data_IF_780247756201
#
_entry.id   IF_780247756201
#
_cell.length_a   1.000
_cell.length_b   1.000
_cell.length_c   1.000
_cell.angle_alpha   90.00
_cell.angle_beta   90.00
_cell.angle_gamma   90.00
#
_symmetry.space_group_name_H-M   'P 1'
#
loop_
_entity.id
_entity.type
_entity.pdbx_description
1 polymer ?
#
# COMPACT_ATOMS: atom_id res chain seq x y z
N UNK A 1 0.02 -24.98 -19.89
CA UNK A 1 -1.33 -23.73 -19.70
C UNK A 1 -0.94 -22.83 -18.98
N UNK A 2 0.05 -21.76 -18.43
CA UNK A 2 -0.18 -21.24 -17.57
C UNK A 2 -1.24 -20.49 -17.29
N UNK A 3 -2.21 -20.96 -16.00
CA UNK A 3 -3.33 -19.69 -15.98
C UNK A 3 -2.54 -18.28 -16.09
N UNK A 4 -3.94 -17.29 -16.39
CA UNK A 4 -3.73 -15.88 -15.98
C UNK A 4 -3.16 -15.59 -14.76
N UNK A 5 -3.28 -16.45 -13.66
CA UNK A 5 -2.72 -16.08 -11.97
C UNK A 5 -1.38 -16.19 -12.14
N UNK A 6 -0.70 -16.35 -12.61
CA UNK A 6 1.09 -16.32 -12.52
C UNK A 6 1.45 -15.19 -12.94
N UNK A 7 0.76 -14.19 -13.62
CA UNK A 7 1.46 -12.75 -14.05
C UNK A 7 1.60 -11.86 -12.44
N UNK A 8 3.36 -11.66 -12.62
CA UNK A 8 3.53 -11.09 -10.94
C UNK A 8 2.66 -9.34 -11.09
N UNK A 9 1.09 -9.41 -10.27
CA UNK A 9 0.65 -8.86 -10.29
C UNK A 9 0.44 -8.31 -8.50
N UNK A 10 0.32 -6.59 -8.78
CA UNK A 10 0.88 -5.47 -7.54
C UNK A 10 -0.45 -6.09 -5.85
N UNK A 11 -0.09 -5.84 -4.87
CA UNK A 11 -0.29 -5.99 -4.11
C UNK A 11 -0.13 -4.27 -3.68
N UNK A 12 -1.72 -3.80 -2.91
CA UNK A 12 -2.03 -2.48 -2.78
C UNK A 12 -1.98 -2.29 -1.23
N UNK A 13 -1.35 -1.34 -0.47
CA UNK A 13 -1.79 -1.48 0.94
C UNK A 13 -2.04 -0.01 1.05
N UNK A 14 -3.32 0.72 1.45
CA UNK A 14 -3.35 2.01 1.11
C UNK A 14 -3.44 2.59 3.18
N UNK A 15 -2.89 3.71 3.26
CA UNK A 15 -2.74 4.02 4.51
C UNK A 15 -1.24 2.81 5.35
N UNK A 16 -0.38 2.26 4.10
CA UNK A 16 0.41 2.06 4.47
C UNK A 16 2.32 2.50 5.49
N UNK A 17 1.77 3.46 5.64
CA UNK A 17 2.76 3.98 6.69
C UNK A 17 2.39 4.52 8.22
N UNK A 18 1.08 4.00 8.37
CA UNK A 18 -0.14 4.11 9.27
C UNK A 18 0.84 2.93 10.03
N UNK A 19 -0.29 2.99 11.40
CA UNK A 19 -0.17 1.83 12.43
C UNK A 19 -0.28 0.53 12.03
N UNK A 20 -1.25 0.26 11.70
CA UNK A 20 -2.08 -1.06 10.83
C UNK A 20 -1.07 -1.19 9.86
N UNK A 21 -1.16 -0.61 8.44
CA UNK A 21 -1.23 -0.44 7.72
C UNK A 21 1.05 -1.19 7.38
N UNK A 22 1.74 -0.56 8.12
CA UNK A 22 3.07 -1.06 8.20
C UNK A 22 2.90 -2.79 9.09
N UNK A 23 1.94 -3.23 9.17
CA UNK A 23 2.11 -4.24 10.36
C UNK A 23 1.72 -5.45 8.72
N UNK A 24 0.80 -4.98 8.11
CA UNK A 24 -0.08 -5.53 6.65
C UNK A 24 1.54 -5.93 5.93
N UNK A 25 2.39 -4.54 5.67
CA UNK A 25 3.88 -4.92 4.84
C UNK A 25 4.40 -5.73 5.28
N UNK A 26 4.78 -5.47 6.75
CA UNK A 26 5.67 -6.52 7.24
C UNK A 26 5.15 -8.32 7.48
N UNK A 27 3.95 -8.26 7.39
CA UNK A 27 3.76 -9.66 7.49
C UNK A 27 3.26 -10.12 5.96
N UNK A 28 3.18 -9.39 4.88
CA UNK A 28 3.08 -9.63 3.82
C UNK A 28 4.86 -9.91 3.25
N UNK A 29 6.05 -9.01 3.80
CA UNK A 29 7.35 -9.53 3.60
C UNK A 29 7.28 -10.83 3.86
N UNK A 30 7.09 -11.36 5.02
CA UNK A 30 7.18 -12.23 6.07
C UNK A 30 6.63 -13.88 5.25
N UNK A 31 5.67 -13.45 4.40
CA UNK A 31 5.62 -14.47 3.23
C UNK A 31 5.97 -14.31 2.07
N UNK A 32 7.00 -13.59 1.40
CA UNK A 32 7.85 -13.66 0.45
C UNK A 32 6.99 -12.75 -0.80
N UNK A 33 6.12 -11.56 -0.61
CA UNK A 33 5.01 -11.17 -0.82
C UNK A 33 6.09 -9.69 -0.56
N UNK A 34 6.77 -9.21 -1.92
CA UNK A 34 7.58 -7.51 -1.56
C UNK A 34 7.45 -6.75 -2.81
N UNK A 35 6.48 -6.87 -4.05
CA UNK A 35 6.00 -6.42 -4.92
C UNK A 35 4.08 -5.56 -4.02
N UNK A 36 5.29 -4.69 -3.57
CA UNK A 36 3.96 -3.93 -2.67
C UNK A 36 3.69 -2.67 -3.17
N UNK A 37 2.57 -1.75 -3.57
CA UNK A 37 2.57 -0.09 -3.66
C UNK A 37 1.89 -0.14 -2.32
N UNK A 38 2.99 0.98 -1.69
CA UNK A 38 2.31 1.57 -0.14
C UNK A 38 1.67 2.78 -0.64
N UNK A 39 0.40 3.25 -0.64
CA UNK A 39 -0.48 4.36 -0.79
C UNK A 39 -0.65 5.40 0.71
N UNK A 40 0.25 6.06 0.92
CA UNK A 40 0.32 6.89 1.89
C UNK A 40 1.13 8.53 1.77
N UNK A 41 0.30 9.44 2.28
CA UNK A 41 1.30 10.90 2.27
C UNK A 41 2.15 11.01 3.68
N UNK A 42 3.36 10.68 3.15
CA UNK A 42 4.34 10.83 4.13
C UNK A 42 5.22 12.14 5.00
N UNK A 43 4.22 13.19 4.27
CA UNK A 43 4.22 14.29 5.32
C UNK A 43 5.71 14.70 5.88
N UNK A 44 5.31 15.68 6.59
CA UNK A 44 6.86 16.12 7.24
C UNK A 44 6.95 15.52 8.84
N UNK A 45 5.64 14.26 8.82
CA UNK A 45 5.50 13.96 10.49
C UNK A 45 6.55 12.37 9.86
N UNK A 46 6.81 11.73 11.48
CA UNK A 46 7.78 10.93 11.16
C UNK A 46 7.16 9.10 11.36
N UNK A 47 6.58 9.34 10.71
CA UNK A 47 5.43 8.14 10.11
C UNK A 47 5.88 6.97 9.04
N UNK A 48 7.23 7.81 8.12
CA UNK A 48 8.41 7.48 7.12
C UNK A 48 9.10 6.37 7.79
N UNK A 49 9.10 6.45 8.90
CA UNK A 49 9.99 5.26 9.65
C UNK A 49 9.67 4.14 10.16
N UNK A 50 8.15 4.14 9.86
CA UNK A 50 7.10 2.76 9.97
C UNK A 50 7.85 1.69 9.24
N UNK A 51 8.60 2.65 7.86
CA UNK A 51 8.47 1.92 6.79
C UNK A 51 10.14 1.46 6.50
N UNK A 52 10.85 1.49 7.39
CA UNK A 52 12.09 1.26 7.38
C UNK A 52 12.65 -0.44 7.77
N UNK A 53 13.28 -0.88 6.52
CA UNK A 53 13.42 -2.22 6.87
C UNK A 53 12.45 -3.07 6.25
N UNK A 54 11.34 -2.38 5.46
CA UNK A 54 10.23 -3.09 4.95
C UNK A 54 10.88 -3.19 3.14
N UNK A 55 10.19 -4.23 2.26
CA UNK A 55 10.28 -4.23 1.36
C UNK A 55 8.92 -3.97 0.63
N UNK A 56 9.23 -2.85 -0.40
CA UNK A 56 8.01 -2.88 -0.98
C UNK A 56 8.75 -1.49 -2.56
N UNK A 57 7.76 -1.98 -3.78
CA UNK A 57 8.48 -1.77 -4.75
C UNK A 57 8.38 0.10 -5.10
N UNK A 58 6.98 0.53 -4.47
CA UNK A 58 7.18 1.91 -4.79
C UNK A 58 6.03 2.51 -3.79
N UNK A 59 6.09 3.84 -3.22
CA UNK A 59 5.34 4.40 -2.40
C UNK A 59 4.51 5.19 -3.29
N UNK A 60 3.00 5.82 -3.32
CA UNK A 60 2.39 6.83 -4.20
C UNK A 60 1.24 7.48 -2.62
N UNK A 61 1.70 8.64 -3.22
CA UNK A 61 0.56 9.76 -2.54
C UNK A 61 -0.61 9.20 -2.89
N UNK A 62 -1.38 10.04 -2.04
CA UNK A 62 -3.03 9.24 -2.08
C UNK A 62 -3.44 9.97 -3.17
N UNK A 63 -3.15 11.61 -2.86
CA UNK A 63 -4.24 12.02 -4.09
C UNK A 63 -3.31 11.71 -6.24
N UNK A 64 -2.19 11.12 -6.26
CA UNK A 64 -2.09 10.66 -6.95
C UNK A 64 -2.67 9.36 -7.56
N UNK A 65 -2.89 8.15 -6.73
CA UNK A 65 -3.08 6.89 -6.56
C UNK A 65 -3.85 7.11 -6.67
N UNK A 66 -5.52 8.28 -5.90
CA UNK A 66 -6.80 8.44 -6.80
C UNK A 66 -6.86 9.13 -8.05
N UNK A 67 -5.75 9.67 -9.02
CA UNK A 67 -5.85 9.89 -9.97
C UNK A 67 -5.52 8.99 -10.80
N UNK A 68 -4.96 8.31 -10.23
CA UNK A 68 -4.80 7.14 -11.38
C UNK A 68 -5.67 5.68 -11.49
N UNK A 69 -6.09 5.54 -10.45
CA UNK A 69 -7.55 4.96 -10.28
C UNK A 69 -8.39 5.41 -11.26
N UNK A 70 -8.65 6.37 -10.79
CA UNK A 70 -9.56 7.21 -12.18
C UNK A 70 -9.83 7.02 -13.65
N UNK A 71 -8.56 6.88 -13.64
CA UNK A 71 -7.97 7.16 -15.13
C UNK A 71 -7.71 5.72 -15.35
N UNK A 72 -8.59 4.24 -14.61
CA UNK A 72 -7.94 3.38 -15.57
C UNK A 72 -6.32 3.05 -15.50
N UNK A 73 -5.39 3.28 -15.02
CA UNK A 73 -3.77 3.34 -15.07
C UNK A 73 -2.67 2.56 -14.21
N UNK A 74 -3.42 2.19 -13.39
CA UNK A 74 -2.90 1.17 -12.15
C UNK A 74 -2.36 0.47 -12.58
N UNK A 75 -1.10 -0.52 -12.62
CA UNK A 75 -0.71 -2.06 -12.79
C UNK A 75 -1.64 -2.80 -12.44
N UNK A 76 -1.44 -4.11 -13.28
CA UNK A 76 -2.21 -4.76 -12.76
C UNK A 76 -2.15 -5.40 -11.30
N UNK A 77 -2.88 -4.89 -10.50
CA UNK A 77 -3.24 -5.48 -8.86
C UNK A 77 -4.08 -6.50 -8.78
N UNK A 78 -3.63 -7.76 -8.05
CA UNK A 78 -4.24 -8.65 -7.51
C UNK A 78 -5.06 -8.39 -5.83
N UNK A 79 -4.85 -7.65 -5.39
CA UNK A 79 -4.98 -7.62 -3.66
C UNK A 79 -4.48 -6.17 -3.21
N UNK A 80 -6.37 -5.82 -3.06
CA UNK A 80 -6.05 -4.43 -1.97
C UNK A 80 -6.13 -4.32 -0.48
N UNK A 81 -5.40 -4.24 0.22
CA UNK A 81 -5.86 -3.37 1.47
C UNK A 81 -5.76 -2.05 2.13
N UNK A 82 -7.20 -1.88 1.95
CA UNK A 82 -7.30 -0.32 2.04
C UNK A 82 -7.70 -0.25 3.30
N UNK A 83 -6.38 0.32 4.26
CA UNK A 83 -6.73 0.91 5.91
C UNK A 83 -6.21 2.43 5.90
N UNK A 84 -5.99 3.39 4.83
CA UNK A 84 -5.81 4.22 4.93
C UNK A 84 -7.68 5.28 5.25
N UNK A 85 -7.94 5.83 6.37
CA UNK A 85 -8.39 6.49 6.56
C UNK A 85 -8.31 7.89 7.27
N UNK A 86 -8.72 8.69 7.51
CA UNK A 86 -8.78 9.87 8.55
C UNK A 86 -8.40 9.54 9.98
N UNK A 87 -7.19 9.09 11.10
CA UNK A 87 -6.82 8.23 11.93
C UNK A 87 -7.90 8.89 13.26
N UNK A 88 -8.23 10.62 13.33
CA UNK A 88 -8.86 11.37 13.72
C UNK A 88 -10.44 10.94 14.13
N UNK A 89 -10.79 10.14 14.42
CA UNK A 89 -12.05 9.74 14.72
C UNK A 89 -12.83 10.60 15.75
N UNK A 90 -13.39 11.59 15.54
CA UNK A 90 -14.49 12.14 16.67
C UNK A 90 -15.79 11.20 17.25
N UNK A 91 -15.41 10.47 18.73
CA UNK A 91 -15.92 10.00 18.62
C UNK A 91 -16.87 11.01 19.98
N UNK A 92 -18.26 11.29 19.91
CA UNK A 92 -19.02 11.88 20.86
C UNK A 92 -19.53 11.22 21.75
#
# INVERSE_FOLDING_TARGET
MKTSKDSPAWTVVTGGAGFIGRNVVAELNRRGTDRILVVDDLGTDERWKNLRGLKFEEILPIAKFRAEVAADRLPAVRTVYHLGACSATTET
#
